data_IF_303344799385
#
_entry.id   IF_303344799385
#
_cell.length_a   1.000
_cell.length_b   1.000
_cell.length_c   1.000
_cell.angle_alpha   90.00
_cell.angle_beta   90.00
_cell.angle_gamma   90.00
#
_symmetry.space_group_name_H-M   'P 1'
#
loop_
_entity.id
_entity.type
_entity.pdbx_description
1 polymer ?
#
# COMPACT_ATOMS: atom_id res chain seq x y z
N UNK A 1 25.17 11.88 -34.39
CA UNK A 1 24.18 11.01 -34.48
C UNK A 1 23.80 10.08 -34.92
N UNK A 2 24.22 9.14 -34.47
CA UNK A 2 23.98 7.42 -34.49
C UNK A 2 23.42 6.94 -33.40
N UNK A 3 22.22 6.20 -33.08
CA UNK A 3 21.35 5.83 -32.12
C UNK A 3 22.31 4.01 -31.56
N UNK A 4 22.19 4.24 -30.30
CA UNK A 4 22.85 3.07 -29.83
C UNK A 4 21.76 1.80 -30.20
N UNK A 5 22.62 0.65 -30.55
CA UNK A 5 21.41 -0.25 -30.23
C UNK A 5 21.54 -0.89 -28.82
N UNK A 6 19.90 -1.50 -28.25
CA UNK A 6 20.10 -2.08 -27.01
C UNK A 6 20.20 -3.83 -27.50
N UNK A 7 21.50 -4.31 -27.15
CA UNK A 7 21.37 -5.63 -27.45
C UNK A 7 20.85 -6.29 -25.75
N UNK A 8 20.00 -7.28 -26.03
CA UNK A 8 19.30 -8.13 -25.20
C UNK A 8 20.33 -9.50 -25.03
N UNK A 9 20.52 -8.94 -23.39
CA UNK A 9 20.96 -10.40 -22.78
C UNK A 9 19.88 -11.04 -22.02
N UNK A 10 20.11 -12.06 -22.78
CA UNK A 10 19.39 -13.38 -22.58
C UNK A 10 19.80 -14.12 -21.36
N UNK A 11 19.68 -14.36 -20.43
CA UNK A 11 20.27 -14.88 -19.39
C UNK A 11 19.39 -15.86 -18.44
N UNK A 12 19.57 -17.11 -19.54
CA UNK A 12 19.82 -18.94 -18.86
C UNK A 12 19.63 -19.02 -17.67
N UNK A 13 19.04 -19.44 -16.71
CA UNK A 13 18.55 -19.72 -15.34
C UNK A 13 19.65 -21.56 -15.71
N UNK A 14 21.28 -21.28 -15.25
CA UNK A 14 22.36 -22.37 -14.81
C UNK A 14 21.83 -23.11 -13.52
N UNK A 15 21.28 -24.67 -13.59
CA UNK A 15 20.74 -25.49 -12.79
C UNK A 15 22.56 -26.13 -12.24
N UNK A 16 23.12 -25.90 -10.90
CA UNK A 16 24.19 -26.02 -10.57
C UNK A 16 23.58 -27.59 -9.58
N UNK A 17 23.97 -28.79 -9.96
CA UNK A 17 24.05 -30.08 -9.75
C UNK A 17 25.13 -30.56 -9.04
N UNK A 18 25.16 -30.93 -7.46
CA UNK A 18 26.39 -31.29 -6.70
C UNK A 18 25.73 -32.44 -5.68
N UNK A 19 26.39 -33.73 -6.36
CA UNK A 19 26.16 -35.02 -5.25
C UNK A 19 26.94 -35.10 -4.64
N UNK A 20 27.49 -35.70 -3.61
CA UNK A 20 28.37 -36.64 -2.70
C UNK A 20 28.19 -38.13 -2.46
N UNK A 21 29.30 -38.26 -2.90
CA UNK A 21 29.33 -40.13 -3.06
C UNK A 21 30.09 -40.53 -1.82
N UNK A 22 29.67 -41.90 -1.74
CA UNK A 22 30.32 -42.77 -0.80
C UNK A 22 29.91 -43.11 0.49
N UNK A 23 29.14 -44.18 1.26
CA UNK A 23 29.68 -45.92 1.01
C UNK A 23 28.18 -46.53 1.19
N UNK A 24 27.81 -47.52 0.86
CA UNK A 24 27.99 -48.91 0.86
C UNK A 24 27.29 -49.64 2.20
N UNK A 25 26.95 -50.72 1.53
CA UNK A 25 26.37 -52.30 2.44
C UNK A 25 25.09 -51.98 3.78
N UNK A 26 24.28 -52.51 3.37
CA UNK A 26 23.48 -53.66 3.42
C UNK A 26 22.05 -54.08 2.44
N UNK A 27 21.67 -55.18 2.82
CA UNK A 27 20.46 -55.97 2.14
C UNK A 27 19.33 -55.92 3.02
N UNK A 28 18.01 -55.63 2.33
CA UNK A 28 17.16 -56.63 2.22
C UNK A 28 15.42 -55.31 2.21
N UNK A 29 14.86 -56.07 1.27
CA UNK A 29 13.04 -55.68 1.03
C UNK A 29 12.45 -55.84 2.22
N UNK A 30 10.61 -55.72 2.75
CA UNK A 30 10.09 -55.06 1.26
C UNK A 30 9.08 -53.74 2.55
N UNK A 31 8.52 -52.68 1.79
CA UNK A 31 6.65 -52.52 1.95
C UNK A 31 6.92 -50.95 2.44
N UNK A 32 5.77 -50.40 1.28
CA UNK A 32 4.46 -49.76 1.53
C UNK A 32 4.54 -48.80 2.38
N UNK A 33 4.37 -47.21 2.16
CA UNK A 33 3.64 -46.71 2.67
C UNK A 33 3.54 -45.11 1.85
N UNK A 34 1.64 -45.04 1.54
CA UNK A 34 1.37 -43.76 1.24
C UNK A 34 1.36 -42.53 1.78
N UNK A 35 1.85 -41.39 1.04
CA UNK A 35 1.63 -39.84 1.27
C UNK A 35 1.97 -38.77 0.82
N UNK A 36 0.51 -38.24 0.36
CA UNK A 36 0.61 -37.02 -0.38
C UNK A 36 0.74 -36.17 0.60
N UNK A 37 1.30 -34.90 0.31
CA UNK A 37 1.22 -33.90 0.49
C UNK A 37 2.67 -33.26 0.82
N UNK A 38 3.08 -32.43 0.91
CA UNK A 38 3.98 -30.95 1.13
C UNK A 38 4.25 -30.29 -0.16
N UNK A 39 3.08 -29.90 -0.53
CA UNK A 39 3.66 -28.26 -1.50
C UNK A 39 2.54 -27.35 -1.01
N UNK A 40 2.61 -27.32 -0.19
CA UNK A 40 2.00 -25.73 0.40
C UNK A 40 2.45 -24.97 1.50
N UNK A 41 3.84 -24.56 1.64
CA UNK A 41 4.15 -23.71 2.65
C UNK A 41 5.44 -22.92 2.41
N UNK A 42 5.56 -22.36 0.93
CA UNK A 42 6.67 -21.57 1.04
C UNK A 42 6.40 -20.00 0.64
N UNK A 43 4.71 -19.62 0.83
CA UNK A 43 4.38 -18.22 0.19
C UNK A 43 3.42 -17.48 1.46
N UNK A 44 4.45 -17.65 2.67
CA UNK A 44 3.61 -17.20 3.78
C UNK A 44 4.85 -15.89 4.72
N UNK A 45 6.11 -16.19 3.81
CA UNK A 45 6.63 -15.21 4.75
C UNK A 45 7.30 -14.02 4.80
N UNK A 46 7.23 -13.73 3.65
CA UNK A 46 7.02 -12.26 3.05
C UNK A 46 6.16 -11.12 3.31
N UNK A 47 5.25 -11.63 4.03
CA UNK A 47 3.98 -10.43 4.73
C UNK A 47 4.05 -9.64 6.08
N UNK A 48 5.32 -10.26 6.64
CA UNK A 48 5.44 -9.41 8.34
C UNK A 48 6.18 -8.46 8.25
N UNK A 49 6.90 -8.16 7.72
CA UNK A 49 7.99 -7.16 7.99
C UNK A 49 7.48 -6.08 7.71
N UNK A 50 6.06 -5.79 6.84
CA UNK A 50 5.68 -4.29 6.55
C UNK A 50 5.18 -3.46 7.54
N UNK A 51 4.72 -4.46 8.55
CA UNK A 51 3.68 -4.29 9.51
C UNK A 51 4.54 -2.88 10.73
N UNK A 52 5.61 -2.93 10.70
CA UNK A 52 6.27 -2.46 11.93
C UNK A 52 6.83 -1.11 11.84
N UNK A 53 6.52 0.00 10.30
CA UNK A 53 7.14 1.14 10.28
C UNK A 53 6.48 2.22 10.08
N UNK A 54 5.06 2.36 10.82
CA UNK A 54 4.27 3.15 10.83
C UNK A 54 4.03 3.71 12.04
N UNK A 55 4.67 3.72 13.22
CA UNK A 55 5.31 4.56 14.36
C UNK A 55 5.34 6.09 13.79
N UNK A 56 4.58 6.91 13.76
CA UNK A 56 4.49 8.30 13.88
C UNK A 56 5.23 8.14 15.06
N UNK A 57 6.22 8.29 15.36
CA UNK A 57 7.19 8.72 16.86
C UNK A 57 7.18 10.18 16.75
N UNK A 58 6.14 10.56 17.79
CA UNK A 58 6.29 11.79 18.42
C UNK A 58 7.80 11.96 18.75
N UNK A 59 8.78 12.75 17.78
CA UNK A 59 9.79 13.00 18.81
C UNK A 59 9.57 14.04 19.79
N UNK A 60 9.84 13.00 21.20
CA UNK A 60 9.25 13.46 22.31
C UNK A 60 9.57 15.07 22.95
N UNK A 61 8.96 16.42 22.15
CA UNK A 61 9.16 17.27 22.65
C UNK A 61 9.64 17.42 23.67
N UNK A 62 11.16 16.91 24.22
CA UNK A 62 11.37 17.24 25.35
C UNK A 62 11.96 19.05 25.78
N UNK A 63 11.17 19.32 26.18
CA UNK A 63 11.44 20.88 26.54
C UNK A 63 12.31 21.32 27.67
N UNK A 64 13.65 21.42 27.22
CA UNK A 64 15.18 21.68 28.31
C UNK A 64 15.05 22.96 28.50
N UNK A 65 14.76 23.93 27.86
CA UNK A 65 14.53 25.22 27.90
C UNK A 65 14.31 26.22 29.35
N UNK A 66 12.37 25.68 29.55
CA UNK A 66 12.12 26.08 30.58
C UNK A 66 13.37 26.02 31.40
N UNK A 67 13.33 24.25 31.84
CA UNK A 67 14.23 24.43 33.20
C UNK A 67 15.69 24.88 33.20
N UNK A 68 16.30 25.12 32.38
CA UNK A 68 17.71 26.32 31.82
C UNK A 68 17.39 27.75 31.91
N UNK A 69 16.09 28.07 31.94
CA UNK A 69 16.13 29.71 32.06
C UNK A 69 15.35 29.43 33.56
N UNK A 70 14.75 28.76 34.46
CA UNK A 70 14.70 28.53 36.03
C UNK A 70 15.76 28.65 36.44
N UNK A 71 16.93 28.05 36.56
CA UNK A 71 18.57 27.63 36.61
C UNK A 71 18.92 29.14 36.51
N UNK A 72 19.03 29.40 35.24
CA UNK A 72 19.81 30.63 35.30
C UNK A 72 19.27 31.66 35.89
N UNK A 73 17.55 32.19 35.99
CA UNK A 73 17.10 33.06 37.14
C UNK A 73 17.47 32.91 38.14
N UNK A 74 17.34 31.91 39.03
CA UNK A 74 17.44 31.18 40.46
C UNK A 74 19.28 31.47 40.22
N UNK A 75 20.02 31.58 39.86
CA UNK A 75 21.74 32.08 40.03
C UNK A 75 22.13 33.40 40.25
N UNK A 76 21.04 33.89 38.91
CA UNK A 76 21.11 35.25 38.94
C UNK A 76 20.52 36.42 39.92
N UNK A 77 19.64 35.34 40.84
CA UNK A 77 19.05 36.03 41.77
C UNK A 77 19.89 36.30 43.18
N UNK A 78 19.48 38.05 43.48
CA UNK A 78 20.31 38.25 44.86
C UNK A 78 19.43 37.43 45.91
N UNK A 79 20.14 36.52 47.03
CA UNK A 79 19.88 36.32 48.28
C UNK A 79 19.21 37.69 49.08
N UNK A 80 17.84 37.52 49.70
CA UNK A 80 17.91 39.04 50.43
C UNK A 80 18.17 38.85 51.71
N UNK A 81 18.14 37.25 51.93
CA UNK A 81 18.78 36.75 54.03
C UNK A 81 19.37 35.04 53.70
N UNK A 82 19.69 34.68 55.14
CA UNK A 82 20.82 33.70 54.66
C UNK A 82 19.56 32.41 55.25
N UNK A 83 18.37 32.66 55.09
CA UNK A 83 17.37 31.57 55.03
C UNK A 83 16.73 31.56 53.95
N UNK A 84 16.78 32.83 53.47
CA UNK A 84 16.67 32.73 51.21
C UNK A 84 17.70 32.15 50.57
N UNK A 85 18.41 32.40 51.07
CA UNK A 85 20.26 31.57 50.21
C UNK A 85 20.17 29.96 50.44
N UNK A 86 19.64 29.64 51.20
CA UNK A 86 19.68 28.35 51.57
C UNK A 86 19.07 27.84 51.24
N UNK A 87 17.35 28.16 50.92
CA UNK A 87 16.17 27.61 49.70
C UNK A 87 16.36 28.01 48.64
N UNK A 88 16.74 28.70 48.03
CA UNK A 88 17.27 29.16 46.69
C UNK A 88 18.17 28.59 46.52
N UNK A 89 19.26 28.01 46.89
CA UNK A 89 20.04 27.18 46.97
C UNK A 89 19.70 25.46 46.40
N UNK A 90 18.85 25.03 47.25
CA UNK A 90 18.34 24.15 47.34
C UNK A 90 17.03 23.44 46.23
N UNK A 91 16.65 24.62 45.79
CA UNK A 91 15.53 24.61 44.79
C UNK A 91 16.31 24.46 43.61
N UNK A 92 17.42 25.57 43.14
CA UNK A 92 18.26 25.49 42.06
C UNK A 92 18.82 23.96 42.19
N UNK A 93 19.26 23.76 43.35
CA UNK A 93 19.88 22.18 42.91
C UNK A 93 18.78 21.12 42.31
N UNK A 94 17.64 21.18 42.79
CA UNK A 94 16.69 20.17 42.67
C UNK A 94 16.54 20.50 41.01
N UNK A 95 16.38 21.33 40.29
CA UNK A 95 15.53 22.11 38.90
C UNK A 95 17.22 21.63 38.09
N UNK A 96 19.03 21.70 38.83
CA UNK A 96 19.62 20.50 38.19
C UNK A 96 19.42 19.07 38.24
N UNK A 97 19.30 18.42 38.70
CA UNK A 97 18.84 17.34 38.78
C UNK A 97 17.67 16.71 38.01
N UNK A 98 16.62 17.99 37.91
CA UNK A 98 15.65 17.50 36.92
C UNK A 98 16.17 17.52 35.38
N UNK A 99 17.20 18.88 35.61
CA UNK A 99 17.70 19.05 33.50
C UNK A 99 18.68 17.31 33.43
N UNK A 100 19.40 17.17 34.47
CA UNK A 100 19.86 15.78 34.45
C UNK A 100 19.20 14.75 33.71
N UNK A 101 17.76 14.60 35.06
CA UNK A 101 16.71 13.68 34.35
C UNK A 101 16.29 13.53 32.96
N UNK A 102 15.79 15.14 32.53
CA UNK A 102 15.23 14.71 31.27
C UNK A 102 16.51 15.05 29.61
N UNK A 103 17.85 15.39 30.11
CA UNK A 103 19.06 15.05 29.40
C UNK A 103 19.16 13.56 29.06
N UNK A 104 18.89 12.51 30.18
CA UNK A 104 18.70 10.97 30.51
C UNK A 104 17.99 10.69 29.38
N UNK A 105 16.49 10.88 29.84
CA UNK A 105 15.33 10.79 29.00
C UNK A 105 15.57 10.76 27.61
N UNK A 106 16.52 12.32 27.20
CA UNK A 106 16.15 12.40 26.09
C UNK A 106 17.36 10.94 25.32
N UNK A 107 18.49 11.03 25.83
CA UNK A 107 19.67 10.15 25.38
C UNK A 107 19.05 8.43 25.15
N UNK A 108 17.95 8.11 26.06
CA UNK A 108 16.67 6.94 26.15
C UNK A 108 16.54 6.83 24.73
N UNK A 109 15.62 7.95 24.35
CA UNK A 109 14.53 8.35 23.05
C UNK A 109 15.95 8.10 22.05
N UNK A 110 16.76 9.07 21.75
CA UNK A 110 17.67 8.64 20.76
C UNK A 110 17.55 7.21 20.36
N UNK A 111 18.23 6.45 21.15
CA UNK A 111 18.56 5.01 21.73
C UNK A 111 17.39 4.12 21.54
N UNK A 112 16.11 4.90 21.09
CA UNK A 112 15.22 3.90 20.77
C UNK A 112 14.39 4.33 19.52
N UNK A 113 15.17 5.12 18.76
CA UNK A 113 15.18 5.63 17.31
C UNK A 113 15.20 4.48 16.30
N UNK A 114 13.82 4.27 15.88
CA UNK A 114 13.94 2.76 14.74
C UNK A 114 15.14 3.27 13.19
N UNK A 115 15.89 2.49 13.15
CA UNK A 115 17.20 2.61 12.43
C UNK A 115 18.30 3.03 12.38
N UNK A 116 18.39 4.09 14.09
CA UNK A 116 20.16 3.74 14.79
C UNK A 116 20.91 2.68 14.75
N UNK A 117 20.36 1.43 14.71
CA UNK A 117 21.32 0.06 14.54
C UNK A 117 22.10 0.21 13.51
N UNK A 118 21.66 0.73 12.25
CA UNK A 118 22.03 0.22 10.70
C UNK A 118 22.88 1.41 10.36
N UNK A 119 24.09 1.12 9.62
CA UNK A 119 25.20 1.92 8.69
C UNK A 119 24.47 2.45 8.42
N UNK A 120 25.59 3.71 7.75
CA UNK A 120 24.49 4.66 6.82
C UNK A 120 24.56 3.99 5.42
N UNK A 121 25.32 3.15 5.47
CA UNK A 121 25.61 2.03 4.11
C UNK A 121 24.54 1.26 4.11
N UNK A 122 24.27 0.56 4.81
CA UNK A 122 23.17 -0.41 5.19
C UNK A 122 22.10 0.14 4.87
N UNK A 123 21.44 1.31 5.60
CA UNK A 123 19.86 1.84 5.29
C UNK A 123 20.34 2.34 3.81
N UNK A 124 20.97 2.94 3.04
CA UNK A 124 20.76 3.39 1.81
C UNK A 124 20.46 1.79 0.58
N UNK A 125 21.28 0.67 1.30
CA UNK A 125 20.83 -0.03 0.46
C UNK A 125 19.65 -0.76 0.70
N UNK A 126 19.05 -1.10 1.94
CA UNK A 126 18.14 -1.08 1.94
C UNK A 126 16.62 -0.27 1.41
N UNK A 127 16.96 1.13 1.22
CA UNK A 127 16.58 2.15 0.66
C UNK A 127 16.10 1.60 -1.11
N UNK A 128 17.35 1.28 -1.72
CA UNK A 128 17.15 1.07 -2.68
C UNK A 128 17.03 -0.24 -3.61
N UNK A 129 16.97 -0.76 -2.61
CA UNK A 129 16.19 -2.68 -2.87
C UNK A 129 14.74 -2.07 -2.65
N UNK A 130 14.32 -1.22 -2.08
CA UNK A 130 12.71 -1.12 -1.78
C UNK A 130 12.43 0.17 -2.70
N UNK A 131 13.07 0.64 -3.31
CA UNK A 131 12.68 1.34 -4.19
C UNK A 131 12.71 0.56 -6.15
N UNK A 132 13.97 -0.73 -6.15
CA UNK A 132 13.41 -1.31 -6.91
C UNK A 132 12.30 -2.33 -7.00
N UNK A 133 12.11 -2.71 -6.00
CA UNK A 133 10.92 -3.40 -5.66
C UNK A 133 9.53 -2.76 -6.01
N UNK A 134 9.90 -1.58 -5.71
CA UNK A 134 8.28 -0.48 -5.78
C UNK A 134 8.19 -0.54 -7.37
N UNK A 135 9.37 -0.03 -8.16
CA UNK A 135 8.93 0.10 -9.74
C UNK A 135 8.65 -1.36 -10.05
N UNK A 136 8.90 -2.42 -9.81
CA UNK A 136 9.09 -3.42 -9.90
C UNK A 136 6.94 -3.71 -9.74
N UNK A 137 7.05 -3.62 -9.17
CA UNK A 137 5.59 -4.15 -8.21
C UNK A 137 4.75 -2.99 -9.44
N UNK A 138 5.16 -1.83 -9.60
CA UNK A 138 4.49 -0.33 -10.36
C UNK A 138 4.23 -1.23 -11.80
N UNK A 139 5.33 -1.93 -12.25
CA UNK A 139 5.71 -1.94 -13.73
C UNK A 139 4.53 -3.59 -14.19
N UNK A 140 4.66 -4.23 -12.89
CA UNK A 140 3.79 -5.55 -13.09
C UNK A 140 1.92 -5.52 -13.35
N UNK A 141 1.83 -4.02 -12.18
CA UNK A 141 0.53 -3.63 -12.22
C UNK A 141 -0.06 -2.97 -13.39
N UNK A 142 0.84 -1.62 -13.66
CA UNK A 142 0.72 -1.45 -15.24
C UNK A 142 0.34 -2.75 -15.93
N UNK A 143 1.18 -3.58 -16.63
CA UNK A 143 1.08 -4.55 -17.42
C UNK A 143 0.27 -5.57 -17.56
N UNK A 144 -0.55 -5.48 -16.38
CA UNK A 144 -1.47 -6.81 -15.96
C UNK A 144 -2.59 -5.51 -16.02
N UNK A 145 -3.10 -4.43 -16.01
CA UNK A 145 -3.96 -3.55 -16.27
C UNK A 145 -4.07 -3.41 -17.59
N UNK A 146 -2.86 -2.49 -18.47
CA UNK A 146 -3.47 -2.80 -20.05
C UNK A 146 -3.44 -4.16 -20.20
N UNK A 147 -3.10 -5.51 -20.14
CA UNK A 147 -3.45 -6.38 -20.64
C UNK A 147 -5.08 -7.18 -20.37
N UNK A 148 -5.62 -6.53 -19.18
CA UNK A 148 -6.80 -6.89 -18.89
C UNK A 148 -8.04 -5.83 -19.57
N UNK A 149 -7.61 -4.73 -19.61
CA UNK A 149 -8.34 -3.73 -20.46
C UNK A 149 -7.95 -3.81 -21.77
N UNK A 150 -7.21 -4.17 -22.19
CA UNK A 150 -7.08 -4.92 -23.77
C UNK A 150 -7.83 -5.82 -23.98
N UNK A 151 -8.27 -7.10 -23.11
CA UNK A 151 -8.76 -8.04 -23.08
C UNK A 151 -10.08 -7.78 -23.43
N UNK A 152 -10.63 -7.11 -22.14
CA UNK A 152 -11.52 -6.44 -21.77
C UNK A 152 -12.08 -5.58 -23.40
N UNK A 153 -11.46 -5.26 -23.57
CA UNK A 153 -11.91 -4.25 -24.79
C UNK A 153 -11.96 -5.11 -25.86
N UNK A 154 -11.44 -6.10 -26.43
CA UNK A 154 -11.30 -7.26 -27.36
C UNK A 154 -12.97 -7.87 -27.26
N UNK A 155 -13.23 -7.68 -25.83
CA UNK A 155 -14.27 -8.89 -25.64
C UNK A 155 -15.89 -8.17 -26.15
N UNK A 156 -16.76 -9.09 -26.99
CA UNK A 156 -17.95 -8.53 -27.53
C UNK A 156 -18.75 -8.17 -26.43
N UNK A 157 -19.14 -8.26 -25.29
CA UNK A 157 -19.69 -7.76 -24.61
C UNK A 157 -20.14 -5.92 -24.88
N UNK A 158 -17.92 -5.75 -24.30
CA UNK A 158 -17.71 -4.45 -24.23
C UNK A 158 -17.75 -3.61 -25.62
N UNK A 159 -17.67 -4.36 -26.95
CA UNK A 159 -17.69 -4.21 -28.16
C UNK A 159 -19.36 -3.51 -28.70
N UNK A 160 -19.88 -4.46 -28.20
CA UNK A 160 -21.57 -4.45 -28.71
C UNK A 160 -22.24 -2.66 -27.85
N UNK A 161 -21.60 -2.96 -26.18
CA UNK A 161 -22.01 -1.85 -25.10
C UNK A 161 -21.51 -0.37 -26.06
N UNK A 162 -19.87 -0.41 -26.43
CA UNK A 162 -19.45 0.76 -27.19
C UNK A 162 -20.29 1.10 -28.09
N UNK A 163 -20.32 -0.07 -29.15
CA UNK A 163 -21.26 0.60 -30.38
C UNK A 163 -23.27 1.61 -30.09
N UNK A 164 -23.01 0.31 -28.72
CA UNK A 164 -24.33 1.46 -28.49
C UNK A 164 -24.74 2.85 -27.94
N UNK A 165 -23.45 2.82 -27.32
CA UNK A 165 -23.50 4.08 -26.53
C UNK A 165 -22.38 5.22 -28.05
N UNK A 166 -22.09 4.97 -28.78
CA UNK A 166 -21.70 5.56 -29.99
C UNK A 166 -22.83 6.03 -30.31
N UNK A 167 -24.07 5.23 -30.55
CA UNK A 167 -24.90 5.45 -31.72
C UNK A 167 -26.15 5.74 -30.72
N UNK A 168 -26.04 6.18 -29.36
CA UNK A 168 -27.00 7.22 -28.84
C UNK A 168 -26.17 8.00 -28.77
N UNK A 169 -24.89 8.43 -28.89
CA UNK A 169 -24.31 9.54 -28.67
C UNK A 169 -24.51 10.64 -29.47
N UNK A 170 -24.17 9.75 -30.88
CA UNK A 170 -24.28 10.33 -32.16
C UNK A 170 -26.17 10.85 -32.69
N UNK A 171 -26.87 9.96 -31.89
CA UNK A 171 -28.33 10.00 -31.92
C UNK A 171 -28.73 11.46 -31.42
N UNK A 172 -28.23 10.91 -30.24
CA UNK A 172 -28.45 12.30 -29.25
C UNK A 172 -28.21 13.28 -29.35
N UNK A 173 -26.82 13.48 -30.09
CA UNK A 173 -26.35 14.78 -30.48
C UNK A 173 -26.89 15.28 -31.77
N UNK A 174 -27.65 14.77 -32.95
CA UNK A 174 -28.46 15.51 -34.09
C UNK A 174 -29.61 15.69 -33.28
N UNK A 175 -30.83 14.74 -32.37
CA UNK A 175 -31.76 15.69 -32.02
C UNK A 175 -31.47 16.48 -31.18
N UNK A 176 -30.27 16.68 -30.45
CA UNK A 176 -30.33 17.96 -29.55
C UNK A 176 -29.99 19.31 -30.42
N UNK A 177 -29.52 18.77 -31.76
CA UNK A 177 -29.22 20.32 -32.89
C UNK A 177 -31.03 20.45 -33.61
N UNK A 178 -31.68 19.19 -33.80
CA UNK A 178 -32.97 19.44 -34.36
C UNK A 178 -34.15 19.36 -33.25
N UNK A 179 -33.75 19.83 -32.41
CA UNK A 179 -35.10 19.99 -30.81
C UNK A 179 -34.20 20.80 -29.95
N UNK A 180 -34.66 22.21 -29.61
CA UNK A 180 -33.76 23.01 -28.55
C UNK A 180 -33.75 22.43 -27.53
N UNK A 181 -32.94 21.20 -27.31
CA UNK A 181 -32.28 20.21 -26.03
C UNK A 181 -32.00 20.95 -24.85
N UNK A 182 -31.37 22.25 -24.98
CA UNK A 182 -30.99 23.18 -23.83
C UNK A 182 -32.09 23.35 -23.14
N UNK A 183 -33.78 22.99 -23.21
CA UNK A 183 -34.46 23.05 -21.76
C UNK A 183 -35.18 21.79 -21.15
N UNK A 184 -34.52 20.26 -21.38
CA UNK A 184 -34.82 19.35 -21.22
C UNK A 184 -34.46 19.61 -19.48
N UNK A 185 -35.23 19.93 -18.46
CA UNK A 185 -34.97 20.35 -17.35
C UNK A 185 -34.21 19.21 -16.72
N UNK A 186 -32.91 18.52 -15.70
CA UNK A 186 -32.83 17.30 -15.07
C UNK A 186 -33.89 16.60 -14.78
N UNK A 187 -34.62 17.18 -14.51
CA UNK A 187 -36.07 16.47 -13.66
C UNK A 187 -36.76 15.68 -14.42
N UNK A 188 -36.96 16.87 -15.92
CA UNK A 188 -37.93 15.70 -16.93
C UNK A 188 -37.08 14.83 -17.42
N UNK A 189 -35.92 15.11 -17.53
CA UNK A 189 -35.01 14.05 -17.52
C UNK A 189 -35.25 12.91 -17.01
N UNK A 190 -34.61 13.19 -15.77
CA UNK A 190 -35.08 12.18 -14.87
C UNK A 190 -36.26 11.16 -14.68
N UNK A 191 -37.68 12.06 -14.78
CA UNK A 191 -38.87 11.31 -14.80
C UNK A 191 -38.96 10.15 -16.38
N UNK A 192 -38.47 10.42 -16.87
CA UNK A 192 -38.55 9.89 -18.56
C UNK A 192 -37.76 8.55 -18.24
N UNK A 193 -36.40 8.65 -17.72
CA UNK A 193 -35.72 7.48 -17.08
C UNK A 193 -36.15 6.54 -16.39
N UNK A 194 -37.06 7.28 -15.24
CA UNK A 194 -37.38 6.46 -14.25
C UNK A 194 -38.76 5.25 -15.45
N UNK A 195 -39.90 6.01 -15.93
CA UNK A 195 -40.57 5.80 -16.56
C UNK A 195 -39.84 4.53 -17.60
N UNK A 196 -38.37 4.49 -18.76
CA UNK A 196 -37.91 3.88 -19.18
C UNK A 196 -37.50 2.55 -18.36
N UNK A 197 -36.94 3.09 -17.17
CA UNK A 197 -36.08 1.91 -16.00
C UNK A 197 -37.13 0.74 -15.55
N UNK A 198 -38.63 1.39 -15.43
CA UNK A 198 -39.74 0.74 -15.49
C UNK A 198 -40.12 -0.62 -16.48
N UNK A 199 -40.03 0.15 -17.78
CA UNK A 199 -40.60 -0.52 -18.70
C UNK A 199 -39.38 -1.52 -19.06
N UNK A 200 -38.13 -1.02 -19.08
CA UNK A 200 -37.16 -2.28 -19.67
C UNK A 200 -37.51 -3.20 -18.24
N UNK A 201 -37.41 -3.08 -17.18
CA UNK A 201 -37.36 -3.85 -15.92
C UNK A 201 -39.23 -4.92 -16.04
N UNK A 202 -39.83 -4.53 -16.21
CA UNK A 202 -41.05 -5.25 -17.20
C UNK A 202 -40.70 -6.14 -17.98
N UNK A 203 -39.74 -5.76 -19.02
CA UNK A 203 -39.87 -6.90 -20.76
C UNK A 203 -38.84 -7.24 -20.30
N UNK A 204 -37.70 -7.27 -19.71
CA UNK A 204 -36.82 -8.36 -18.84
C UNK A 204 -36.94 -9.61 -18.13
N UNK A 205 -38.36 -8.96 -17.14
CA UNK A 205 -38.94 -10.40 -16.49
C UNK A 205 -39.59 -10.44 -17.69
N UNK A 206 -40.31 -10.10 -17.99
CA UNK A 206 -41.22 -10.68 -19.20
C UNK A 206 -40.19 -11.59 -20.04
N UNK A 207 -39.25 -11.26 -20.89
CA UNK A 207 -38.67 -11.99 -21.32
C UNK A 207 -37.87 -13.21 -20.60
N UNK A 208 -37.50 -13.12 -19.16
CA UNK A 208 -37.10 -14.12 -19.07
C UNK A 208 -38.10 -15.14 -17.97
N UNK A 209 -39.28 -14.86 -18.00
CA UNK A 209 -40.44 -15.91 -17.87
C UNK A 209 -40.58 -16.32 -19.09
N UNK A 210 -40.65 -16.10 -20.01
CA UNK A 210 -40.65 -16.40 -21.58
C UNK A 210 -39.97 -17.79 -22.17
N UNK A 211 -38.39 -17.19 -21.27
CA UNK A 211 -36.92 -18.10 -21.44
C UNK A 211 -37.23 -19.19 -20.51
N UNK A 212 -37.70 -19.05 -19.26
CA UNK A 212 -38.33 -20.30 -18.27
C UNK A 212 -39.22 -21.02 -19.18
N UNK A 213 -40.61 -20.27 -19.49
CA UNK A 213 -41.58 -21.16 -20.21
C UNK A 213 -41.06 -21.85 -21.36
N UNK A 214 -39.77 -21.34 -22.21
CA UNK A 214 -38.64 -22.31 -23.17
C UNK A 214 -37.97 -23.47 -22.34
N UNK A 215 -37.51 -23.04 -21.53
CA UNK A 215 -36.18 -24.30 -20.85
C UNK A 215 -36.97 -25.18 -20.46
N UNK A 216 -38.35 -25.01 -19.63
CA UNK A 216 -39.12 -26.35 -19.31
C UNK A 216 -40.14 -27.26 -19.88
N UNK A 217 -39.82 -26.87 -21.47
CA UNK A 217 -40.73 -27.25 -22.30
C UNK A 217 -40.04 -28.31 -23.28
N UNK A 218 -38.81 -28.50 -22.96
CA UNK A 218 -37.33 -29.53 -23.42
C UNK A 218 -37.33 -31.02 -22.72
#
# INVERSE_FOLDING_TARGET
MEPMQLEQLEVKPQIVSSVPSGGGVDSSNPSTVTGAGAASNACSDLRQETKKQEQKQKVAEIEILPVIYEIIRSVEKDPVDNAAKQKESADCSQKVLELQKTLEAARATIRQLPGIEFSKEEQLRRLESLRKQLALKQQLIKKYKNQLIQRLADSYPMRRAAQLLVSAYYRGRTMAQEQKFIEMTPERFKRMMETFRQDVKKELEQAKEDLKRREGRK
#
